data_IF_263582295775
#
_entry.id   IF_263582295775
#
_cell.length_a   1.000
_cell.length_b   1.000
_cell.length_c   1.000
_cell.angle_alpha   90.00
_cell.angle_beta   90.00
_cell.angle_gamma   90.00
#
_symmetry.space_group_name_H-M   'P 1'
#
loop_
_entity.id
_entity.type
_entity.pdbx_description
1 polymer ?
#
# COMPACT_ATOMS: atom_id res chain seq x y z
N UNK A 1 -30.96 -41.49 -45.82
CA UNK A 1 -29.77 -40.24 -45.95
C UNK A 1 -29.17 -39.93 -44.65
N UNK A 2 -27.95 -39.57 -44.68
CA UNK A 2 -27.19 -39.65 -42.89
C UNK A 2 -27.11 -37.98 -43.58
N UNK A 3 -26.88 -36.49 -42.59
CA UNK A 3 -27.05 -35.56 -43.34
C UNK A 3 -26.23 -34.78 -41.18
N UNK A 4 -24.99 -33.68 -41.22
CA UNK A 4 -25.19 -33.36 -40.38
C UNK A 4 -25.33 -31.62 -40.41
N UNK A 5 -25.72 -31.21 -39.33
CA UNK A 5 -26.01 -29.26 -39.26
C UNK A 5 -24.98 -28.86 -39.91
N UNK A 6 -23.53 -28.86 -39.54
CA UNK A 6 -22.25 -27.88 -40.09
C UNK A 6 -21.80 -27.89 -41.43
N UNK A 7 -22.38 -29.16 -42.35
CA UNK A 7 -22.10 -28.60 -43.23
C UNK A 7 -22.78 -29.57 -44.19
N UNK A 8 -22.85 -29.56 -45.52
CA UNK A 8 -24.16 -30.04 -46.42
C UNK A 8 -23.48 -31.61 -47.35
N UNK A 9 -21.91 -31.46 -48.02
CA UNK A 9 -21.51 -32.43 -48.51
C UNK A 9 -20.26 -33.81 -47.17
N UNK A 10 -20.52 -34.22 -46.47
CA UNK A 10 -19.43 -35.16 -45.68
C UNK A 10 -19.57 -36.30 -46.47
N UNK A 11 -18.79 -36.38 -46.90
CA UNK A 11 -18.75 -38.53 -47.80
C UNK A 11 -19.38 -39.21 -46.83
N UNK A 12 -19.90 -39.94 -47.58
CA UNK A 12 -20.92 -41.05 -46.93
C UNK A 12 -20.66 -41.97 -47.35
N UNK A 13 -20.29 -42.92 -46.62
CA UNK A 13 -19.81 -44.32 -47.09
C UNK A 13 -20.52 -45.65 -46.48
N UNK A 14 -21.18 -46.48 -47.49
CA UNK A 14 -22.05 -47.65 -47.52
C UNK A 14 -21.50 -48.77 -47.29
N UNK A 15 -21.55 -49.22 -46.23
CA UNK A 15 -20.84 -51.04 -46.04
C UNK A 15 -22.10 -51.95 -45.85
N UNK A 16 -21.73 -53.20 -46.22
CA UNK A 16 -22.80 -54.12 -46.24
C UNK A 16 -22.08 -54.96 -45.57
N UNK A 17 -22.95 -55.85 -43.89
CA UNK A 17 -22.20 -56.49 -42.84
C UNK A 17 -22.70 -58.03 -43.38
N UNK A 18 -21.69 -58.53 -43.28
CA UNK A 18 -21.99 -60.19 -42.94
C UNK A 18 -23.54 -61.05 -43.03
N UNK A 19 -24.25 -60.23 -41.95
CA UNK A 19 -25.68 -60.68 -41.42
C UNK A 19 -26.49 -59.59 -43.02
N UNK A 20 -26.22 -59.47 -44.48
CA UNK A 20 -26.77 -58.83 -44.92
C UNK A 20 -27.52 -57.03 -44.69
N UNK A 21 -27.23 -56.89 -43.24
CA UNK A 21 -27.71 -55.36 -43.16
C UNK A 21 -26.78 -54.89 -43.96
N UNK A 22 -27.21 -53.17 -44.37
CA UNK A 22 -26.60 -52.30 -44.65
C UNK A 22 -26.16 -50.56 -43.55
N UNK A 23 -24.83 -50.45 -43.16
CA UNK A 23 -24.47 -49.93 -42.57
C UNK A 23 -23.64 -48.38 -43.20
N UNK A 24 -24.50 -46.88 -43.00
CA UNK A 24 -23.73 -45.88 -43.97
C UNK A 24 -23.06 -44.83 -42.94
N UNK A 25 -22.23 -45.13 -42.80
CA UNK A 25 -21.22 -44.09 -42.11
C UNK A 25 -20.50 -42.64 -42.77
N UNK A 26 -20.88 -41.78 -41.89
CA UNK A 26 -20.71 -40.32 -42.32
C UNK A 26 -19.34 -39.80 -41.26
N UNK A 27 -18.23 -39.28 -41.75
CA UNK A 27 -17.08 -38.82 -40.90
C UNK A 27 -16.54 -37.54 -41.65
N UNK A 28 -16.51 -36.47 -40.49
CA UNK A 28 -16.60 -34.87 -40.73
C UNK A 28 -14.96 -34.77 -39.86
N UNK A 29 -13.95 -34.49 -40.41
CA UNK A 29 -12.82 -33.61 -39.90
C UNK A 29 -13.32 -32.18 -39.54
N UNK A 30 -13.45 -31.50 -38.37
CA UNK A 30 -13.66 -30.21 -38.16
C UNK A 30 -12.30 -29.65 -37.26
N UNK A 31 -12.21 -28.87 -37.75
CA UNK A 31 -11.35 -27.54 -37.07
C UNK A 31 -12.07 -26.66 -36.27
N UNK A 32 -12.63 -27.13 -34.99
CA UNK A 32 -12.88 -25.96 -33.75
C UNK A 32 -11.95 -25.14 -33.42
N UNK A 33 -12.91 -23.83 -33.06
CA UNK A 33 -12.67 -22.64 -33.04
C UNK A 33 -13.39 -21.88 -31.52
N UNK A 34 -13.01 -21.27 -30.56
CA UNK A 34 -13.73 -20.54 -29.70
C UNK A 34 -14.79 -20.18 -29.83
N UNK A 35 -15.29 -19.72 -30.99
CA UNK A 35 -16.68 -19.54 -31.11
C UNK A 35 -17.62 -20.80 -31.03
N UNK A 36 -16.97 -21.93 -31.16
CA UNK A 36 -17.73 -23.10 -31.37
C UNK A 36 -18.18 -23.91 -30.10
N UNK A 37 -17.05 -23.31 -29.04
CA UNK A 37 -17.54 -23.57 -27.58
C UNK A 37 -18.87 -23.72 -27.17
N UNK A 38 -19.85 -24.77 -26.96
CA UNK A 38 -21.06 -24.68 -26.11
C UNK A 38 -22.19 -24.71 -27.71
N UNK A 39 -22.18 -25.09 -28.80
CA UNK A 39 -22.43 -25.00 -30.00
C UNK A 39 -23.05 -26.41 -30.16
N UNK A 40 -24.34 -26.69 -30.36
CA UNK A 40 -24.55 -28.74 -30.62
C UNK A 40 -23.97 -28.54 -32.16
N UNK A 41 -24.09 -29.80 -32.18
CA UNK A 41 -24.02 -30.74 -33.68
C UNK A 41 -24.76 -31.32 -33.44
N UNK A 42 -25.54 -31.76 -34.56
CA UNK A 42 -26.81 -32.88 -35.04
C UNK A 42 -25.97 -33.82 -35.84
N UNK A 43 -26.48 -35.10 -35.53
CA UNK A 43 -26.41 -36.09 -36.71
C UNK A 43 -27.46 -36.83 -36.95
N UNK A 44 -28.25 -36.44 -38.00
CA UNK A 44 -29.50 -37.18 -38.55
C UNK A 44 -29.36 -38.32 -39.67
N UNK A 45 -30.37 -38.96 -39.29
CA UNK A 45 -30.46 -40.19 -40.25
C UNK A 45 -31.74 -40.54 -40.87
N UNK A 46 -32.29 -40.28 -42.23
CA UNK A 46 -33.64 -39.88 -42.26
C UNK A 46 -33.69 -41.60 -42.81
N UNK A 47 -34.96 -41.94 -43.03
CA UNK A 47 -35.04 -43.73 -43.18
C UNK A 47 -36.48 -43.66 -43.81
N UNK A 48 -36.96 -44.62 -45.03
CA UNK A 48 -38.25 -44.88 -45.61
C UNK A 48 -38.77 -45.98 -44.39
N UNK A 49 -40.29 -45.63 -44.56
CA UNK A 49 -41.19 -46.25 -43.48
C UNK A 49 -42.60 -46.62 -44.72
N UNK A 50 -42.99 -47.86 -44.19
CA UNK A 50 -44.62 -48.17 -44.53
C UNK A 50 -44.27 -48.18 -46.52
N UNK A 51 -43.64 -49.07 -47.06
CA UNK A 51 -42.83 -49.59 -47.97
C UNK A 51 -42.64 -48.09 -48.88
N UNK A 52 -41.94 -47.30 -48.24
CA UNK A 52 -41.82 -45.90 -48.88
C UNK A 52 -42.34 -44.61 -49.10
N UNK A 53 -43.82 -44.79 -48.45
CA UNK A 53 -44.73 -43.84 -48.60
C UNK A 53 -44.73 -42.66 -47.38
N UNK A 54 -43.83 -42.93 -46.56
CA UNK A 54 -43.72 -42.23 -45.35
C UNK A 54 -42.27 -42.17 -44.71
N UNK A 55 -41.34 -41.40 -44.47
CA UNK A 55 -40.29 -40.99 -44.20
C UNK A 55 -40.19 -40.43 -42.53
N UNK A 56 -39.09 -41.06 -42.34
CA UNK A 56 -38.62 -40.95 -40.23
C UNK A 56 -37.31 -40.70 -40.17
N UNK A 57 -36.85 -40.06 -39.24
CA UNK A 57 -35.66 -39.28 -38.54
C UNK A 57 -35.40 -40.03 -37.55
N UNK A 58 -34.00 -40.11 -36.89
CA UNK A 58 -33.72 -40.43 -36.21
C UNK A 58 -32.43 -38.93 -35.91
N UNK A 59 -32.04 -38.37 -34.92
CA UNK A 59 -31.87 -37.30 -34.44
C UNK A 59 -30.84 -37.36 -33.64
N UNK A 60 -29.14 -37.22 -33.12
CA UNK A 60 -28.98 -37.15 -32.01
C UNK A 60 -28.24 -36.06 -32.03
N UNK A 61 -28.14 -34.79 -30.98
CA UNK A 61 -27.18 -33.79 -30.83
C UNK A 61 -26.28 -33.98 -29.68
N UNK A 62 -25.26 -33.27 -29.94
CA UNK A 62 -23.97 -33.42 -28.99
C UNK A 62 -23.09 -32.31 -28.96
N UNK A 63 -22.80 -31.44 -27.77
CA UNK A 63 -22.71 -30.43 -27.51
C UNK A 63 -20.74 -29.98 -27.46
N UNK A 64 -20.67 -29.32 -28.35
CA UNK A 64 -19.10 -29.39 -28.57
C UNK A 64 -18.46 -28.66 -27.42
N UNK A 65 -17.45 -28.99 -26.77
CA UNK A 65 -16.73 -28.41 -25.90
C UNK A 65 -15.25 -28.15 -25.89
N UNK A 66 -14.90 -27.18 -26.31
CA UNK A 66 -13.95 -26.55 -26.80
C UNK A 66 -12.80 -25.82 -25.74
N UNK A 67 -11.87 -26.19 -25.56
CA UNK A 67 -11.37 -25.69 -24.85
C UNK A 67 -9.71 -24.70 -25.51
N UNK A 68 -9.71 -23.67 -24.54
CA UNK A 68 -8.99 -22.53 -25.04
C UNK A 68 -8.13 -21.68 -23.97
N UNK A 69 -7.26 -21.20 -24.36
CA UNK A 69 -6.41 -20.11 -23.06
C UNK A 69 -7.33 -19.12 -22.85
N UNK A 70 -6.35 -18.35 -22.01
CA UNK A 70 -7.10 -17.03 -21.26
C UNK A 70 -7.64 -15.98 -22.98
N UNK A 71 -8.80 -15.69 -22.29
CA UNK A 71 -9.23 -14.96 -23.68
C UNK A 71 -9.94 -14.15 -23.07
N UNK A 72 -10.18 -11.99 -23.98
CA UNK A 72 -10.93 -11.31 -22.91
C UNK A 72 -10.44 -10.09 -21.78
N UNK A 73 -9.24 -10.48 -21.29
CA UNK A 73 -8.72 -10.54 -20.11
C UNK A 73 -8.49 -9.19 -20.08
N UNK A 74 -8.94 -8.32 -18.67
CA UNK A 74 -9.21 -7.21 -18.62
C UNK A 74 -8.97 -7.20 -16.79
N UNK A 75 -8.56 -5.66 -16.75
CA UNK A 75 -8.01 -5.32 -15.75
C UNK A 75 -9.11 -3.86 -15.33
N UNK A 76 -9.63 -4.17 -14.29
CA UNK A 76 -10.88 -2.35 -13.59
C UNK A 76 -9.62 -2.26 -12.11
N UNK A 77 -10.46 -0.83 -12.23
CA UNK A 77 -10.09 0.26 -10.95
C UNK A 77 -11.02 0.15 -10.35
N UNK A 78 -11.39 0.74 -9.00
CA UNK A 78 -12.09 1.02 -7.82
C UNK A 78 -11.66 1.73 -6.31
N UNK A 79 -11.48 2.99 -6.34
CA UNK A 79 -12.31 4.25 -7.22
C UNK A 79 -11.65 4.60 -8.13
N UNK A 80 -12.66 5.17 -9.93
CA UNK A 80 -11.88 5.15 -11.07
C UNK A 80 -11.43 6.67 -10.86
N UNK A 81 -10.85 7.21 -11.51
CA UNK A 81 -10.34 8.74 -11.82
C UNK A 81 -8.84 8.79 -10.87
N UNK A 82 -9.27 10.12 -10.33
CA UNK A 82 -8.00 10.89 -9.68
C UNK A 82 -8.31 10.58 -8.19
N UNK A 83 -7.07 9.62 -7.67
CA UNK A 83 -7.39 9.24 -6.37
C UNK A 83 -6.68 10.16 -4.86
N UNK A 84 -6.72 10.53 -4.01
CA UNK A 84 -5.81 10.81 -2.92
C UNK A 84 -4.47 10.11 -2.57
N UNK A 85 -3.54 11.05 -2.51
CA UNK A 85 -2.34 10.19 -1.82
C UNK A 85 -2.84 9.58 -0.52
N UNK A 86 -2.44 8.22 -0.36
CA UNK A 86 -3.08 7.89 1.17
C UNK A 86 -3.87 6.90 0.98
N UNK A 87 -4.72 6.87 0.22
CA UNK A 87 -6.27 6.28 -0.06
C UNK A 87 -5.92 4.83 -1.09
N UNK A 88 -6.87 4.19 -0.28
CA UNK A 88 -6.93 2.50 -0.71
C UNK A 88 -7.69 2.25 -2.47
N UNK A 89 -6.96 1.73 -3.28
CA UNK A 89 -7.34 1.29 -4.65
C UNK A 89 -7.65 -0.29 -4.94
N UNK A 90 -8.07 -0.24 -5.20
CA UNK A 90 -8.59 -1.91 -6.07
C UNK A 90 -8.78 -2.23 -7.34
N UNK A 91 -7.92 -3.25 -7.73
CA UNK A 91 -7.69 -3.77 -8.67
C UNK A 91 -8.18 -5.10 -8.88
N UNK A 92 -8.80 -5.27 -10.06
CA UNK A 92 -9.83 -6.70 -9.99
C UNK A 92 -9.30 -6.49 -11.89
N UNK A 93 -8.86 -8.24 -11.66
CA UNK A 93 -8.71 -8.87 -13.17
C UNK A 93 -9.73 -9.46 -13.76
N UNK A 94 -10.42 -10.04 -14.62
CA UNK A 94 -11.06 -11.18 -15.35
C UNK A 94 -10.56 -11.63 -16.65
N UNK A 95 -10.99 -12.66 -16.53
CA UNK A 95 -10.82 -13.37 -17.95
C UNK A 95 -11.32 -14.55 -18.25
N UNK A 96 -12.16 -14.82 -19.52
CA UNK A 96 -12.78 -16.46 -19.82
C UNK A 96 -11.55 -16.87 -20.24
N UNK A 97 -12.25 -18.37 -19.79
CA UNK A 97 -10.87 -19.26 -19.45
C UNK A 97 -11.44 -20.56 -19.65
N UNK A 98 -11.31 -21.82 -20.22
CA UNK A 98 -11.45 -22.95 -20.30
C UNK A 98 -10.54 -23.90 -20.84
N UNK A 99 -9.65 -25.24 -20.05
CA UNK A 99 -10.46 -24.92 -18.32
C UNK A 99 -10.36 -23.27 -17.72
N UNK A 100 -10.52 -23.36 -16.49
CA UNK A 100 -11.10 -22.20 -15.50
C UNK A 100 -9.14 -21.60 -15.64
N UNK A 101 -8.96 -20.01 -15.21
CA UNK A 101 -8.09 -19.38 -15.23
C UNK A 101 -7.66 -19.95 -13.18
N UNK A 102 -6.13 -20.45 -13.89
CA UNK A 102 -5.07 -21.18 -12.70
C UNK A 102 -4.59 -20.28 -11.91
N UNK A 103 -4.19 -18.91 -12.58
CA UNK A 103 -3.68 -17.75 -12.07
C UNK A 103 -3.78 -16.25 -12.69
N UNK A 104 -4.07 -15.57 -11.55
CA UNK A 104 -3.86 -13.65 -11.77
C UNK A 104 -2.37 -13.78 -11.49
N UNK A 105 -1.76 -12.82 -12.15
CA UNK A 105 -0.70 -12.42 -12.06
C UNK A 105 -0.92 -10.41 -12.44
N UNK A 106 -0.10 -9.46 -11.51
CA UNK A 106 -0.60 -8.19 -11.51
C UNK A 106 0.88 -7.77 -11.57
N UNK A 107 1.39 -6.80 -12.72
CA UNK A 107 2.38 -6.00 -12.91
C UNK A 107 2.01 -4.62 -13.10
N UNK A 108 3.10 -3.87 -11.66
CA UNK A 108 3.19 -2.07 -12.37
C UNK A 108 4.39 -1.90 -13.19
N UNK A 109 4.14 -1.00 -13.80
CA UNK A 109 5.10 -0.74 -15.03
C UNK A 109 6.24 0.20 -14.37
N UNK A 110 7.55 -0.46 -14.12
CA UNK A 110 8.43 0.74 -14.01
C UNK A 110 9.31 1.44 -14.84
N UNK A 111 10.02 1.99 -15.16
CA UNK A 111 11.08 2.71 -15.37
C UNK A 111 12.01 1.47 -16.26
N UNK A 112 12.48 0.43 -15.20
CA UNK A 112 13.47 -0.43 -15.92
C UNK A 112 12.81 -1.76 -16.36
N UNK A 113 11.68 -2.14 -16.42
CA UNK A 113 10.71 -3.15 -16.55
C UNK A 113 9.55 -3.06 -15.73
N UNK A 114 8.35 -4.22 -16.09
CA UNK A 114 7.49 -4.66 -15.06
C UNK A 114 8.19 -5.45 -14.14
N UNK A 115 7.11 -4.77 -12.82
CA UNK A 115 7.47 -5.27 -11.56
C UNK A 115 6.30 -6.28 -11.19
N UNK A 116 6.35 -7.50 -10.94
CA UNK A 116 5.03 -8.17 -10.24
C UNK A 116 5.28 -7.72 -9.10
N UNK A 117 3.58 -7.31 -8.64
CA UNK A 117 3.46 -6.65 -7.09
C UNK A 117 1.93 -7.09 -6.57
N UNK A 118 1.28 -8.22 -6.97
CA UNK A 118 0.37 -9.55 -6.32
C UNK A 118 0.43 -10.65 -7.39
N UNK A 119 -0.53 -11.44 -7.15
CA UNK A 119 -0.93 -12.62 -7.43
C UNK A 119 -2.33 -13.04 -7.23
N UNK A 120 -3.44 -13.40 -7.71
CA UNK A 120 -4.85 -13.19 -7.58
C UNK A 120 -5.64 -12.20 -7.83
N UNK A 121 -7.02 -12.84 -8.06
CA UNK A 121 -7.77 -12.39 -9.07
C UNK A 121 -7.65 -10.35 -8.59
N UNK A 122 -7.68 -10.38 -7.46
CA UNK A 122 -8.36 -8.92 -6.87
C UNK A 122 -6.59 -8.48 -6.00
N UNK A 123 -6.33 -7.05 -6.71
CA UNK A 123 -4.54 -6.28 -5.59
C UNK A 123 -5.26 -5.25 -5.12
N UNK A 124 -5.51 -5.30 -3.88
CA UNK A 124 -5.87 -3.56 -3.18
C UNK A 124 -4.54 -3.60 -2.55
N UNK A 125 -4.44 -1.83 -2.46
CA UNK A 125 -2.95 -1.34 -2.06
C UNK A 125 -3.38 0.46 -1.41
N UNK A 126 -2.23 0.86 -0.56
CA UNK A 126 -2.58 2.11 -0.38
C UNK A 126 -1.58 2.90 -1.52
N UNK A 127 -2.63 3.56 -2.16
CA UNK A 127 -1.80 4.70 -3.19
C UNK A 127 -0.80 6.07 -2.56
N UNK A 128 0.63 5.49 -3.22
CA UNK A 128 1.43 6.32 -2.51
C UNK A 128 1.62 7.36 -3.74
N UNK A 129 1.54 7.05 -4.62
CA UNK A 129 2.54 7.30 -6.31
C UNK A 129 1.24 6.92 -6.80
N UNK A 130 1.19 7.58 -8.33
CA UNK A 130 0.36 7.30 -9.55
C UNK A 130 1.55 6.16 -10.19
N UNK A 131 0.36 5.33 -11.26
CA UNK A 131 1.21 4.35 -12.07
C UNK A 131 0.47 3.70 -13.01
N UNK A 132 1.03 2.63 -13.63
CA UNK A 132 0.27 1.76 -14.64
C UNK A 132 1.09 0.50 -14.50
N UNK A 133 -0.62 -0.05 -14.35
CA UNK A 133 -1.17 -1.47 -13.91
C UNK A 133 -1.49 -2.55 -14.70
N UNK A 134 -1.28 -3.82 -15.07
CA UNK A 134 -1.76 -4.63 -15.76
C UNK A 134 -1.70 -6.23 -15.23
N UNK A 135 -2.75 -6.97 -15.61
CA UNK A 135 -2.63 -8.52 -15.27
C UNK A 135 -2.48 -9.44 -16.24
N UNK A 136 -1.35 -10.32 -16.11
CA UNK A 136 -2.00 -11.51 -16.64
C UNK A 136 -2.43 -12.44 -16.12
N UNK A 137 -3.51 -13.48 -16.91
CA UNK A 137 -4.62 -14.20 -16.77
C UNK A 137 -3.99 -15.70 -17.29
N UNK A 138 -3.69 -16.75 -16.60
CA UNK A 138 -3.28 -18.03 -17.29
C UNK A 138 -3.72 -19.40 -16.74
N UNK A 139 -3.97 -20.16 -17.80
CA UNK A 139 -4.55 -21.69 -17.88
C UNK A 139 -3.59 -22.19 -18.50
N UNK A 140 -3.76 -23.82 -17.93
CA UNK A 140 -2.66 -24.55 -18.60
C UNK A 140 -2.62 -24.88 -20.63
N UNK A 141 -3.39 -23.67 -20.77
CA UNK A 141 -2.99 -23.80 -22.35
C UNK A 141 -2.59 -22.42 -22.83
N UNK A 142 -2.27 -21.09 -22.01
CA UNK A 142 -1.26 -20.73 -22.40
C UNK A 142 -1.82 -19.10 -21.32
N UNK A 143 -1.54 -18.24 -21.87
CA UNK A 143 -2.28 -16.99 -20.59
C UNK A 143 -2.51 -15.76 -21.93
N UNK A 144 -2.98 -14.42 -21.38
CA UNK A 144 -2.99 -13.26 -21.81
C UNK A 144 -3.49 -12.28 -20.95
N UNK A 145 -2.36 -11.41 -21.14
CA UNK A 145 -2.58 -9.55 -20.90
C UNK A 145 -3.48 -8.74 -20.92
N UNK A 146 -4.34 -8.08 -20.28
CA UNK A 146 -5.18 -7.19 -20.01
C UNK A 146 -4.57 -6.23 -20.91
N UNK A 147 -5.40 -5.17 -21.09
CA UNK A 147 -5.03 -3.65 -20.64
C UNK A 147 -4.45 -2.71 -19.86
N UNK A 148 -4.26 -1.95 -20.29
CA UNK A 148 -3.06 -0.79 -18.88
C UNK A 148 -3.81 0.07 -17.98
N UNK A 149 -3.87 -0.30 -16.89
CA UNK A 149 -4.84 0.34 -16.24
C UNK A 149 -3.93 1.62 -15.65
N UNK A 150 -4.41 2.94 -15.49
CA UNK A 150 -3.68 3.69 -15.04
C UNK A 150 -4.34 4.06 -13.82
N UNK A 151 -3.54 4.22 -12.31
CA UNK A 151 -3.76 5.14 -11.32
C UNK A 151 -2.96 6.34 -11.32
N UNK A 152 -4.37 7.69 -10.93
CA UNK A 152 -3.50 8.99 -11.28
C UNK A 152 -3.87 9.07 -9.83
N UNK A 153 -2.74 9.71 -9.30
CA UNK A 153 -2.30 10.68 -7.77
C UNK A 153 -3.15 12.35 -8.17
N UNK A 154 -4.39 12.57 -7.37
CA UNK A 154 -4.41 13.97 -7.47
C UNK A 154 -4.17 14.46 -6.47
N UNK A 155 -3.24 15.47 -5.77
CA UNK A 155 -3.02 16.53 -4.98
C UNK A 155 -2.46 17.75 -5.60
N UNK A 156 -2.86 18.90 -4.60
CA UNK A 156 -2.14 20.49 -5.01
C UNK A 156 -0.38 19.96 -3.56
N UNK A 157 0.86 20.19 -4.26
CA UNK A 157 1.73 20.39 -3.35
C UNK A 157 1.35 21.06 -2.26
N UNK A 158 1.19 20.29 -1.10
CA UNK A 158 1.04 21.73 -0.22
C UNK A 158 2.18 22.39 -0.07
N UNK A 159 2.01 23.45 -0.39
CA UNK A 159 3.46 24.82 -0.09
C UNK A 159 3.69 25.15 1.14
N UNK A 160 4.21 24.43 1.65
CA UNK A 160 4.61 24.38 3.03
C UNK A 160 5.94 25.55 2.84
N UNK A 161 6.65 26.04 2.04
CA UNK A 161 7.31 27.38 1.84
C UNK A 161 6.43 28.60 2.18
N UNK A 162 5.35 28.51 1.60
CA UNK A 162 4.61 29.89 2.07
C UNK A 162 4.09 29.81 3.60
N UNK A 163 4.02 29.16 3.99
CA UNK A 163 3.88 29.07 5.72
C UNK A 163 4.74 28.91 6.44
N UNK A 164 5.80 28.31 5.95
CA UNK A 164 7.49 28.75 6.09
C UNK A 164 7.76 29.74 6.72
N UNK A 165 8.09 30.61 5.25
CA UNK A 165 7.96 32.25 5.27
C UNK A 165 7.50 33.07 6.61
N UNK A 166 6.01 32.97 6.24
CA UNK A 166 5.18 33.86 7.04
C UNK A 166 5.94 33.46 8.84
N UNK A 167 5.87 32.33 9.02
CA UNK A 167 5.88 31.95 10.96
C UNK A 167 7.48 32.47 10.95
N UNK A 168 8.51 32.29 10.11
CA UNK A 168 10.15 33.13 10.03
C UNK A 168 10.10 34.64 10.25
N UNK A 169 8.92 34.84 9.22
CA UNK A 169 9.11 36.88 9.52
C UNK A 169 8.13 37.05 10.78
N UNK A 170 6.98 36.44 11.13
CA UNK A 170 6.52 36.50 12.25
C UNK A 170 6.95 36.78 13.64
N UNK A 171 8.41 35.94 13.44
CA UNK A 171 9.17 35.58 14.49
C UNK A 171 10.87 36.38 14.55
N UNK A 172 11.00 36.92 13.20
CA UNK A 172 11.72 38.40 13.34
C UNK A 172 11.30 39.42 13.77
N UNK A 173 9.81 39.52 12.81
CA UNK A 173 9.29 41.13 13.85
C UNK A 173 9.33 40.74 15.40
N UNK A 174 8.74 39.79 15.90
CA UNK A 174 8.86 39.68 17.23
C UNK A 174 10.10 39.97 17.75
N UNK A 175 11.31 39.48 17.66
CA UNK A 175 13.04 39.39 17.63
C UNK A 175 13.11 41.17 17.79
N UNK A 176 12.38 41.54 16.89
CA UNK A 176 12.59 42.96 16.29
C UNK A 176 11.92 44.16 17.44
N UNK A 177 11.06 43.64 17.54
CA UNK A 177 10.30 44.37 18.79
C UNK A 177 10.72 44.50 20.04
N UNK A 178 11.38 42.98 20.15
CA UNK A 178 11.97 42.71 21.88
C UNK A 178 13.41 43.06 22.05
N UNK A 179 14.21 43.22 20.56
CA UNK A 179 15.05 44.04 20.58
C UNK A 179 14.70 45.62 20.99
N UNK A 180 14.14 46.39 20.32
CA UNK A 180 13.74 47.76 20.12
C UNK A 180 13.37 48.02 21.96
N UNK A 181 12.44 46.93 22.42
CA UNK A 181 12.23 47.93 23.65
C UNK A 181 13.37 47.37 25.17
N UNK A 182 14.13 46.13 24.62
CA UNK A 182 15.32 46.20 25.23
C UNK A 182 16.61 47.60 25.39
N UNK A 183 16.90 48.08 23.96
CA UNK A 183 17.08 49.08 23.27
C UNK A 183 16.80 50.42 24.33
N UNK A 184 15.13 50.25 24.03
CA UNK A 184 14.78 51.26 25.12
C UNK A 184 15.15 51.32 26.74
N UNK A 185 14.48 50.19 27.31
CA UNK A 185 15.02 50.35 28.78
C UNK A 185 16.34 50.74 28.89
N UNK A 186 17.19 50.37 27.93
CA UNK A 186 18.58 51.09 28.44
C UNK A 186 18.74 52.17 28.37
N UNK A 187 18.06 52.74 27.38
CA UNK A 187 18.22 53.82 27.55
C UNK A 187 17.63 55.13 28.52
N UNK A 188 16.38 54.51 29.44
CA UNK A 188 16.13 55.15 30.44
C UNK A 188 16.88 55.00 31.78
N UNK A 189 18.24 54.39 31.77
CA UNK A 189 19.20 54.09 32.56
C UNK A 189 20.01 55.31 32.30
N UNK A 190 20.52 56.64 31.99
CA UNK A 190 21.01 57.17 31.86
C UNK A 190 20.62 58.49 31.82
N UNK A 191 20.28 59.35 32.99
CA UNK A 191 20.57 60.70 33.31
C UNK A 191 21.58 60.34 34.60
N UNK A 192 22.60 61.71 34.33
CA UNK A 192 23.40 62.20 35.84
C UNK A 192 23.12 63.28 35.97
N UNK A 193 23.28 63.12 37.70
CA UNK A 193 22.55 64.19 38.70
C UNK A 193 23.79 64.93 39.07
N UNK A 194 23.94 66.06 39.13
CA UNK A 194 24.91 67.42 39.49
C UNK A 194 25.06 67.26 40.95
N UNK A 195 25.98 67.46 41.51
CA UNK A 195 26.65 67.98 42.61
C UNK A 195 26.85 68.86 43.19
N UNK A 196 26.33 69.15 44.74
CA UNK A 196 26.94 70.05 45.75
C UNK A 196 27.38 69.52 47.26
N UNK A 197 27.95 69.94 47.94
CA UNK A 197 29.06 69.54 48.90
C UNK A 197 28.66 69.62 50.44
N UNK A 198 29.28 68.80 51.38
CA UNK A 198 30.14 69.04 52.61
C UNK A 198 28.57 69.14 53.57
N UNK A 199 28.66 68.35 54.73
CA UNK A 199 29.48 68.34 55.97
C UNK A 199 29.51 67.24 56.89
N UNK A 200 30.03 66.37 56.73
CA UNK A 200 30.85 66.12 58.28
C UNK A 200 30.06 65.19 59.15
N UNK A 201 30.18 63.90 59.59
CA UNK A 201 30.54 63.48 61.07
C UNK A 201 31.45 61.99 60.70
N UNK A 202 32.54 62.19 61.46
CA UNK A 202 33.37 61.29 61.67
C UNK A 202 33.65 59.90 62.07
N UNK A 203 34.35 58.84 61.88
CA UNK A 203 34.39 57.59 62.80
C UNK A 203 33.36 56.67 62.43
N UNK A 204 33.71 55.42 62.22
CA UNK A 204 34.50 54.52 62.75
C UNK A 204 35.29 53.45 61.57
N UNK A 205 36.74 53.44 61.65
CA UNK A 205 37.51 52.30 60.07
C UNK A 205 37.63 51.37 60.95
N UNK A 206 37.14 49.93 60.53
CA UNK A 206 36.86 48.63 61.12
C UNK A 206 37.25 47.58 59.51
N UNK A 207 38.06 47.47 59.31
CA UNK A 207 38.37 46.48 58.47
C UNK A 207 37.34 45.14 58.49
N UNK A 208 36.76 44.72 57.71
CA UNK A 208 36.62 43.11 57.48
C UNK A 208 35.92 42.29 56.78
N UNK A 209 36.40 41.37 56.28
CA UNK A 209 36.68 40.88 54.82
C UNK A 209 35.38 40.07 53.97
N UNK A 210 35.58 40.02 52.70
CA UNK A 210 34.68 39.21 51.62
C UNK A 210 33.98 38.05 52.71
N UNK A 211 32.55 37.91 52.93
CA UNK A 211 32.33 37.23 53.02
C UNK A 211 31.18 36.38 51.92
N UNK A 212 31.60 35.26 51.32
CA UNK A 212 30.82 34.38 50.53
C UNK A 212 29.38 34.19 51.02
N UNK A 213 28.18 33.72 50.43
CA UNK A 213 26.72 33.73 51.17
C UNK A 213 26.89 31.88 50.90
N UNK A 214 27.52 31.07 52.23
CA UNK A 214 26.83 30.17 52.45
C UNK A 214 25.75 29.66 51.96
N UNK A 215 25.18 28.86 51.30
CA UNK A 215 24.02 27.54 51.27
C UNK A 215 23.40 26.95 52.15
N UNK A 216 22.83 27.17 53.29
CA UNK A 216 22.42 26.67 54.08
C UNK A 216 21.16 25.14 53.69
N UNK A 217 21.85 24.11 53.05
CA UNK A 217 20.65 23.12 53.10
C UNK A 217 19.84 22.89 54.45
N UNK A 218 18.44 23.19 54.28
CA UNK A 218 17.88 22.58 55.55
C UNK A 218 17.51 21.00 55.29
N UNK A 219 17.93 20.04 56.26
CA UNK A 219 17.81 18.79 56.09
C UNK A 219 16.78 18.22 57.01
N UNK A 220 15.41 18.70 57.11
CA UNK A 220 13.85 17.99 57.69
C UNK A 220 14.09 16.35 58.06
N UNK A 221 14.76 15.95 58.96
CA UNK A 221 14.48 14.41 59.13
C UNK A 221 12.37 14.10 59.46
N UNK A 222 12.13 13.24 58.40
CA UNK A 222 10.67 12.49 58.67
C UNK A 222 10.49 11.94 60.09
N UNK A 223 9.35 12.40 60.95
CA UNK A 223 9.09 11.74 61.91
C UNK A 223 8.36 10.41 60.93
N UNK A 224 8.39 9.19 61.94
CA UNK A 224 7.79 8.16 61.71
C UNK A 224 6.14 8.34 62.59
N UNK A 225 5.31 8.04 61.36
CA UNK A 225 3.84 7.32 61.83
C UNK A 225 2.94 6.85 60.82
N UNK A 226 2.80 5.05 61.21
CA UNK A 226 2.03 4.50 60.89
C UNK A 226 0.98 4.51 60.01
N UNK A 227 0.47 3.75 59.26
CA UNK A 227 -0.87 3.16 58.68
C UNK A 227 -1.65 3.29 57.35
N UNK A 228 -1.67 2.08 56.85
CA UNK A 228 -2.45 1.10 56.01
C UNK A 228 -3.67 1.75 55.10
N UNK A 229 -3.68 1.09 54.01
CA UNK A 229 -4.03 0.87 52.75
C UNK A 229 -4.59 0.86 51.43
N UNK A 230 -4.83 0.01 51.06
CA UNK A 230 -5.56 0.11 49.11
C UNK A 230 -4.95 -0.05 48.30
N UNK A 231 -4.83 -1.07 47.19
CA UNK A 231 -4.80 -1.32 45.76
C UNK A 231 -4.87 -0.08 44.92
N UNK A 232 -3.90 -0.14 43.62
CA UNK A 232 -4.23 -0.96 42.73
C UNK A 232 -2.71 -0.85 41.39
N UNK A 233 -2.43 -1.27 40.54
CA UNK A 233 -1.27 -1.49 39.81
C UNK A 233 -1.75 -0.97 38.46
N UNK A 234 -0.89 -0.06 37.98
CA UNK A 234 -1.05 0.61 36.47
C UNK A 234 0.47 0.66 36.23
N UNK A 235 0.66 -0.36 35.06
CA UNK A 235 2.17 -0.20 35.18
C UNK A 235 2.05 0.32 33.30
N UNK A 236 3.37 1.05 34.29
CA UNK A 236 3.51 2.57 32.72
C UNK A 236 5.04 1.85 32.41
N UNK A 237 4.60 2.08 30.65
CA UNK A 237 5.81 1.68 29.97
C UNK A 237 7.15 2.85 29.78
N UNK A 238 8.47 2.42 29.97
CA UNK A 238 9.82 3.18 30.52
C UNK A 238 9.95 3.61 28.98
N UNK A 239 10.67 4.89 28.58
CA UNK A 239 11.13 5.45 27.97
C UNK A 239 12.79 5.23 28.14
N UNK A 240 13.77 4.68 27.32
CA UNK A 240 15.58 4.77 28.00
C UNK A 240 16.07 6.02 27.34
N UNK A 241 16.59 6.56 28.07
CA UNK A 241 17.49 7.69 27.66
C UNK A 241 18.84 7.23 27.19
N UNK A 242 19.89 7.69 26.24
CA UNK A 242 20.98 6.89 26.09
C UNK A 242 21.68 8.15 26.20
N UNK A 243 23.20 8.32 26.80
CA UNK A 243 24.04 9.05 26.90
C UNK A 243 25.20 8.44 26.85
N UNK A 244 25.87 8.69 25.14
CA UNK A 244 27.25 8.19 25.00
C UNK A 244 27.84 8.93 25.01
N UNK A 245 28.93 9.39 25.82
CA UNK A 245 30.44 9.66 25.91
C UNK A 245 31.25 9.74 24.95
N UNK A 246 31.57 10.57 24.15
CA UNK A 246 32.96 10.19 23.17
C UNK A 246 34.40 10.57 24.14
N UNK A 247 35.49 10.05 24.24
CA UNK A 247 36.41 10.54 24.65
C UNK A 247 37.81 10.70 23.19
N UNK A 248 38.09 11.87 22.73
CA UNK A 248 38.80 11.49 21.76
C UNK A 248 40.17 11.48 22.23
N UNK A 249 41.11 10.31 22.03
CA UNK A 249 42.54 10.19 22.18
C UNK A 249 42.74 9.51 21.25
N UNK A 250 43.91 9.89 20.45
CA UNK A 250 44.32 9.22 19.06
C UNK A 250 45.18 7.75 19.51
N UNK A 251 45.35 6.86 18.94
CA UNK A 251 45.47 5.04 18.75
C UNK A 251 44.59 3.98 19.18
N UNK A 252 44.28 3.03 18.22
CA UNK A 252 43.69 2.05 18.36
C UNK A 252 42.63 1.54 19.53
N UNK A 253 41.39 1.30 18.70
CA UNK A 253 40.47 0.08 19.49
C UNK A 253 39.69 0.67 20.81
N UNK A 254 38.50 1.29 20.47
CA UNK A 254 37.69 1.92 21.55
C UNK A 254 36.67 0.67 21.60
N UNK A 255 36.48 -0.12 22.26
CA UNK A 255 35.56 -0.85 23.47
C UNK A 255 34.74 -0.10 23.58
N UNK A 256 33.57 -0.42 23.50
CA UNK A 256 32.33 0.61 24.45
C UNK A 256 31.42 -0.63 25.49
N UNK A 257 32.32 0.20 26.68
CA UNK A 257 31.10 -0.25 27.85
C UNK A 257 30.49 0.49 28.15
N UNK A 258 29.06 0.19 27.86
CA UNK A 258 27.65 0.83 28.89
C UNK A 258 27.36 0.41 30.10
N UNK A 259 27.45 1.04 31.00
CA UNK A 259 26.30 1.19 32.59
C UNK A 259 25.38 1.92 32.62
N UNK A 260 24.18 1.04 32.85
CA UNK A 260 23.15 1.13 33.11
C UNK A 260 22.75 1.65 34.79
N UNK A 261 21.60 3.01 34.60
CA UNK A 261 21.07 3.51 36.23
C UNK A 261 19.90 3.74 35.97
N UNK A 262 19.34 3.27 36.96
CA UNK A 262 17.98 3.20 36.98
C UNK A 262 17.35 4.34 37.93
N UNK A 263 16.65 4.78 37.30
CA UNK A 263 16.10 6.20 38.36
C UNK A 263 14.28 5.92 38.83
N UNK A 264 13.99 5.28 39.75
CA UNK A 264 12.74 5.74 40.40
C UNK A 264 12.57 7.11 40.76
N UNK A 265 11.46 7.51 40.11
CA UNK A 265 11.02 8.88 40.59
C UNK A 265 8.93 8.37 41.11
N UNK A 266 9.25 8.98 42.49
CA UNK A 266 8.16 8.72 43.00
C UNK A 266 6.86 9.71 42.17
#
# INVERSE_FOLDING_TARGET
QLTWNLQQDSHNKIEKNTDGSFTTKIQQNITLSVTHDGKKISCSARYPVNQGNDTKTAETEETLSVSYAPKDTSASISPSGLVSAGSWVKLTCSSRAKPPVSSFTWFKKGRDGAVKVSEGEIYSFNVTDGGVYYCVATNDLGNQTSAESHVTVGGKPVLWGAAVGAIIGIIILICMVFILWYLQSIHVASHPTQSVSLEEAARTAENEDVHYNEIEFSKQRPSLDSVQDSTQQQDVVYSQVKECKTEKRLTQTSNRECVYSQVQKK
#
